data_IF_658216767762
#
_entry.id   IF_658216767762
#
_cell.length_a   1.000
_cell.length_b   1.000
_cell.length_c   1.000
_cell.angle_alpha   90.00
_cell.angle_beta   90.00
_cell.angle_gamma   90.00
#
_symmetry.space_group_name_H-M   'P 1'
#
loop_
_entity.id
_entity.type
_entity.pdbx_description
1 polymer ?
2 non-polymer ?
3 water ?
#
# COMPACT_ATOMS: atom_id res chain seq x y z
N UNK A 4 8.63 11.39 -11.19
CA UNK A 4 9.41 10.61 -12.23
C UNK A 4 8.54 9.99 -13.45
N UNK A 5 8.53 8.65 -13.62
CA UNK A 5 7.89 8.23 -14.74
C UNK A 5 6.94 7.06 -14.85
N UNK A 6 7.57 5.96 -15.30
CA UNK A 6 6.81 4.74 -15.60
C UNK A 6 6.52 3.66 -14.57
N UNK A 7 5.28 3.68 -14.13
CA UNK A 7 4.72 2.76 -13.17
C UNK A 7 3.80 1.75 -13.82
N UNK A 8 4.01 0.48 -13.53
CA UNK A 8 3.11 -0.54 -14.04
C UNK A 8 2.30 -1.00 -12.82
N UNK A 9 1.08 -0.51 -12.66
CA UNK A 9 0.27 -0.91 -11.51
C UNK A 9 -0.79 -1.97 -11.87
N UNK A 10 -0.68 -3.12 -11.22
CA UNK A 10 -1.59 -4.25 -11.41
C UNK A 10 -2.50 -4.30 -10.20
N UNK A 11 -3.71 -3.77 -10.31
CA UNK A 11 -4.67 -3.74 -9.22
C UNK A 11 -6.11 -3.75 -9.72
N UNK A 12 -7.07 -3.79 -8.80
CA UNK A 12 -8.46 -3.83 -9.18
C UNK A 12 -8.98 -2.49 -9.69
N UNK A 13 -10.09 -2.56 -10.42
CA UNK A 13 -10.73 -1.38 -10.96
C UNK A 13 -12.19 -1.44 -10.58
N UNK A 14 -12.78 -0.31 -10.21
CA UNK A 14 -14.21 -0.25 -9.90
C UNK A 14 -14.84 0.91 -10.67
N UNK A 15 -16.00 0.66 -11.26
CA UNK A 15 -16.69 1.69 -12.02
C UNK A 15 -16.87 2.91 -11.14
N UNK A 16 -17.43 2.71 -9.96
CA UNK A 16 -17.66 3.79 -8.99
C UNK A 16 -16.74 3.65 -7.80
N UNK A 17 -16.33 4.77 -7.22
CA UNK A 17 -15.50 4.72 -6.02
C UNK A 17 -14.00 4.60 -6.20
N UNK A 18 -13.29 4.47 -5.08
CA UNK A 18 -11.83 4.39 -5.11
C UNK A 18 -11.20 3.26 -4.37
N UNK A 19 -10.68 2.33 -5.14
CA UNK A 19 -10.05 1.18 -4.57
C UNK A 19 -9.12 0.67 -5.65
N UNK A 20 -7.95 0.17 -5.25
CA UNK A 20 -6.99 -0.32 -6.22
C UNK A 20 -6.54 0.75 -7.19
N UNK A 21 -6.49 0.42 -8.49
CA UNK A 21 -6.05 1.35 -9.51
C UNK A 21 -6.81 2.66 -9.45
N UNK A 22 -8.09 2.62 -9.11
CA UNK A 22 -8.81 3.87 -9.00
C UNK A 22 -8.22 4.73 -7.86
N UNK A 23 -7.64 4.10 -6.85
CA UNK A 23 -7.06 4.87 -5.75
C UNK A 23 -5.60 5.22 -5.99
N UNK A 24 -4.90 4.41 -6.79
CA UNK A 24 -3.49 4.68 -7.03
C UNK A 24 -3.10 5.49 -8.28
N UNK A 25 -4.02 5.60 -9.26
CA UNK A 25 -3.76 6.29 -10.53
C UNK A 25 -3.79 7.83 -10.51
N UNK A 26 -4.93 8.41 -10.19
CA UNK A 26 -5.03 9.86 -10.12
C UNK A 26 -3.84 10.39 -9.32
N UNK A 27 -3.59 9.85 -8.12
CA UNK A 27 -2.44 10.37 -7.37
C UNK A 27 -1.15 10.33 -8.12
N UNK A 28 -0.70 9.12 -8.40
CA UNK A 28 0.56 8.90 -9.12
C UNK A 28 0.61 9.67 -10.41
N UNK A 29 -0.54 10.19 -10.82
CA UNK A 29 -0.63 10.95 -12.04
C UNK A 29 -0.43 12.44 -11.84
N UNK A 30 -1.17 13.06 -10.90
CA UNK A 30 -0.98 14.50 -10.69
C UNK A 30 0.40 14.75 -10.09
N UNK A 31 1.02 13.73 -9.49
CA UNK A 31 2.37 13.94 -8.97
C UNK A 31 3.22 13.64 -10.19
N UNK A 32 2.55 13.45 -11.31
CA UNK A 32 3.25 13.23 -12.56
C UNK A 32 3.97 11.94 -12.91
N UNK A 33 3.37 10.79 -12.68
CA UNK A 33 4.04 9.58 -13.12
C UNK A 33 3.26 9.07 -14.30
N UNK A 34 3.95 8.39 -15.19
CA UNK A 34 3.31 7.83 -16.35
C UNK A 34 2.84 6.50 -15.79
N UNK A 35 1.58 6.45 -15.39
CA UNK A 35 1.04 5.22 -14.83
C UNK A 35 0.37 4.36 -15.89
N UNK A 36 0.86 3.13 -15.98
CA UNK A 36 0.33 2.13 -16.87
C UNK A 36 -0.52 1.25 -15.97
N UNK A 37 -1.79 1.04 -16.30
CA UNK A 37 -2.65 0.24 -15.42
C UNK A 37 -3.23 -1.04 -15.97
N UNK A 38 -2.94 -2.13 -15.26
CA UNK A 38 -3.49 -3.43 -15.57
C UNK A 38 -4.58 -3.66 -14.54
N UNK A 39 -5.83 -3.71 -15.00
CA UNK A 39 -6.96 -3.92 -14.09
C UNK A 39 -7.21 -5.40 -13.77
N UNK A 40 -6.83 -5.83 -12.57
CA UNK A 40 -7.02 -7.22 -12.15
C UNK A 40 -8.48 -7.65 -12.10
N UNK A 41 -9.40 -6.73 -11.85
CA UNK A 41 -10.81 -7.07 -11.89
C UNK A 41 -11.52 -5.80 -12.32
N UNK A 42 -12.78 -5.91 -12.66
CA UNK A 42 -13.57 -4.75 -12.98
C UNK A 42 -14.90 -5.08 -12.38
N UNK A 43 -15.15 -4.42 -11.25
CA UNK A 43 -16.35 -4.55 -10.46
C UNK A 43 -17.07 -3.22 -10.44
N UNK A 44 -18.39 -3.29 -10.22
CA UNK A 44 -19.23 -2.10 -10.16
C UNK A 44 -18.77 -1.22 -9.00
N UNK A 45 -18.26 -1.84 -7.95
CA UNK A 45 -17.79 -1.11 -6.78
C UNK A 45 -17.18 -2.11 -5.83
N UNK A 46 -16.50 -1.66 -4.80
CA UNK A 46 -15.88 -2.60 -3.87
C UNK A 46 -16.92 -3.45 -3.14
N UNK A 47 -16.50 -4.64 -2.68
CA UNK A 47 -17.41 -5.59 -2.05
C UNK A 47 -17.91 -5.31 -0.65
N UNK A 48 -17.81 -4.05 -0.22
CA UNK A 48 -18.26 -3.64 1.09
C UNK A 48 -19.63 -3.02 0.95
N UNK A 49 -20.04 -2.77 -0.28
CA UNK A 49 -21.38 -2.24 -0.58
C UNK A 49 -22.27 -3.47 -0.40
N UNK A 50 -23.59 -3.33 -0.27
CA UNK A 50 -24.44 -4.54 -0.13
C UNK A 50 -24.40 -5.45 -1.35
N UNK A 51 -24.40 -4.86 -2.54
CA UNK A 51 -24.35 -5.68 -3.75
C UNK A 51 -23.09 -5.32 -4.52
N UNK A 52 -22.77 -6.12 -5.53
CA UNK A 52 -21.61 -5.91 -6.39
C UNK A 52 -21.73 -6.91 -7.52
N UNK A 53 -21.30 -6.50 -8.70
CA UNK A 53 -21.31 -7.41 -9.83
C UNK A 53 -20.07 -7.05 -10.67
N UNK A 54 -19.53 -8.03 -11.41
CA UNK A 54 -18.36 -7.79 -12.22
C UNK A 54 -17.58 -9.03 -12.67
N UNK A 55 -16.47 -8.82 -13.37
CA UNK A 55 -15.64 -9.94 -13.84
C UNK A 55 -14.25 -9.86 -13.21
N UNK A 56 -13.49 -10.93 -13.28
CA UNK A 56 -12.13 -10.89 -12.75
C UNK A 56 -11.24 -11.37 -13.86
N UNK A 57 -9.98 -10.99 -13.80
CA UNK A 57 -9.02 -11.39 -14.81
C UNK A 57 -8.33 -12.64 -14.32
N UNK A 58 -8.20 -13.67 -15.15
CA UNK A 58 -7.50 -14.84 -14.69
C UNK A 58 -6.03 -14.65 -15.00
N UNK A 59 -5.26 -15.68 -14.74
CA UNK A 59 -3.84 -15.60 -14.97
C UNK A 59 -3.46 -15.52 -16.45
N UNK A 60 -4.15 -16.26 -17.30
CA UNK A 60 -3.77 -16.20 -18.70
C UNK A 60 -4.09 -14.84 -19.32
N UNK A 61 -5.20 -14.24 -18.94
CA UNK A 61 -5.61 -12.94 -19.45
C UNK A 61 -4.60 -11.88 -19.08
N UNK A 62 -3.94 -12.06 -17.94
CA UNK A 62 -2.93 -11.12 -17.46
C UNK A 62 -1.70 -11.32 -18.32
N UNK A 63 -1.43 -12.59 -18.56
CA UNK A 63 -0.32 -13.04 -19.38
C UNK A 63 -0.46 -12.35 -20.76
N UNK A 64 -1.64 -12.50 -21.35
CA UNK A 64 -1.97 -11.91 -22.64
C UNK A 64 -1.56 -10.41 -22.69
N UNK A 65 -2.05 -9.61 -21.75
CA UNK A 65 -1.72 -8.17 -21.71
C UNK A 65 -0.24 -7.95 -21.58
N UNK A 66 0.42 -8.80 -20.83
CA UNK A 66 1.83 -8.57 -20.69
C UNK A 66 2.53 -8.90 -22.02
N UNK A 67 2.15 -10.00 -22.67
CA UNK A 67 2.76 -10.38 -23.96
C UNK A 67 2.63 -9.14 -24.82
N UNK A 68 1.40 -8.68 -24.92
CA UNK A 68 1.09 -7.50 -25.69
C UNK A 68 2.14 -6.42 -25.50
N UNK A 69 2.61 -6.21 -24.28
CA UNK A 69 3.59 -5.15 -24.09
C UNK A 69 5.02 -5.59 -24.53
N UNK A 70 5.37 -6.86 -24.37
CA UNK A 70 6.71 -7.33 -24.78
C UNK A 70 6.87 -7.11 -26.28
N UNK A 71 5.99 -7.76 -27.02
CA UNK A 71 5.96 -7.66 -28.46
C UNK A 71 6.25 -6.24 -28.92
N UNK A 72 5.64 -5.24 -28.29
CA UNK A 72 5.90 -3.86 -28.71
C UNK A 72 7.15 -3.25 -28.12
N UNK A 73 7.86 -4.04 -27.30
CA UNK A 73 9.05 -3.57 -26.61
C UNK A 73 8.74 -2.24 -25.94
N UNK A 74 7.68 -2.19 -25.14
CA UNK A 74 7.41 -0.95 -24.42
C UNK A 74 7.31 -1.32 -22.95
N UNK A 75 7.73 -2.55 -22.68
CA UNK A 75 7.70 -3.14 -21.35
C UNK A 75 8.94 -2.87 -20.50
N UNK A 76 9.27 -1.61 -20.32
CA UNK A 76 10.41 -1.28 -19.49
C UNK A 76 9.84 -0.36 -18.43
N UNK A 77 9.91 -0.77 -17.17
CA UNK A 77 9.34 0.09 -16.14
C UNK A 77 10.32 0.44 -15.03
N UNK A 78 10.12 1.61 -14.41
CA UNK A 78 10.92 2.09 -13.28
C UNK A 78 10.34 1.37 -12.04
N UNK A 79 9.34 1.94 -11.36
CA UNK A 79 8.74 1.25 -10.20
C UNK A 79 7.56 0.36 -10.63
N UNK A 80 7.22 -0.65 -9.83
CA UNK A 80 6.09 -1.51 -10.12
C UNK A 80 5.22 -1.73 -8.89
N UNK A 81 3.94 -1.48 -9.07
CA UNK A 81 2.96 -1.54 -8.01
C UNK A 81 1.87 -2.61 -8.02
N UNK A 82 1.66 -3.27 -6.88
CA UNK A 82 0.61 -4.28 -6.80
C UNK A 82 -0.06 -4.28 -5.42
N UNK A 83 -1.29 -4.76 -5.37
CA UNK A 83 -1.99 -4.80 -4.11
C UNK A 83 -2.81 -6.06 -3.90
N UNK A 84 -4.05 -5.83 -3.56
CA UNK A 84 -5.02 -6.87 -3.31
C UNK A 84 -5.28 -7.90 -4.42
N UNK A 85 -5.15 -9.18 -4.08
CA UNK A 85 -5.45 -10.26 -5.02
C UNK A 85 -6.02 -11.40 -4.23
N UNK A 86 -6.84 -12.20 -4.89
CA UNK A 86 -7.46 -13.35 -4.25
C UNK A 86 -6.96 -14.66 -4.81
N UNK A 87 -6.38 -14.59 -6.00
CA UNK A 87 -5.90 -15.74 -6.75
C UNK A 87 -4.41 -16.07 -6.61
N UNK A 88 -4.16 -17.26 -6.05
CA UNK A 88 -2.83 -17.81 -5.83
C UNK A 88 -2.06 -17.68 -7.14
N UNK A 89 -2.70 -18.14 -8.20
CA UNK A 89 -2.07 -18.12 -9.50
C UNK A 89 -1.87 -16.76 -10.12
N UNK A 90 -2.80 -15.85 -9.90
CA UNK A 90 -2.62 -14.54 -10.48
C UNK A 90 -1.43 -13.90 -9.80
N UNK A 91 -1.21 -14.22 -8.52
CA UNK A 91 -0.09 -13.60 -7.82
C UNK A 91 1.23 -14.22 -8.25
N UNK A 92 1.22 -15.49 -8.62
CA UNK A 92 2.43 -16.16 -9.07
C UNK A 92 2.93 -15.46 -10.34
N UNK A 93 2.04 -15.43 -11.32
CA UNK A 93 2.31 -14.81 -12.61
C UNK A 93 2.89 -13.42 -12.46
N UNK A 94 2.27 -12.65 -11.57
CA UNK A 94 2.68 -11.30 -11.28
C UNK A 94 4.13 -11.30 -10.84
N UNK A 95 4.53 -12.36 -10.17
CA UNK A 95 5.91 -12.40 -9.71
C UNK A 95 6.84 -12.56 -10.92
N UNK A 96 6.56 -13.54 -11.77
CA UNK A 96 7.35 -13.73 -13.00
C UNK A 96 7.50 -12.37 -13.71
N UNK A 97 6.38 -11.71 -14.00
CA UNK A 97 6.46 -10.44 -14.70
C UNK A 97 7.40 -9.41 -14.07
N UNK A 98 7.38 -9.30 -12.75
CA UNK A 98 8.23 -8.32 -12.07
C UNK A 98 9.72 -8.67 -12.20
N UNK A 99 10.02 -9.96 -12.33
CA UNK A 99 11.40 -10.43 -12.48
C UNK A 99 11.99 -9.80 -13.75
N UNK A 100 11.50 -10.29 -14.89
CA UNK A 100 11.92 -9.77 -16.18
C UNK A 100 12.03 -8.23 -16.17
N UNK A 101 11.04 -7.52 -15.68
CA UNK A 101 11.16 -6.06 -15.74
C UNK A 101 12.33 -5.41 -15.01
N UNK A 102 13.02 -6.16 -14.15
CA UNK A 102 14.15 -5.63 -13.39
C UNK A 102 15.48 -5.68 -14.21
N UNK A 103 15.50 -6.55 -15.23
CA UNK A 103 16.65 -6.72 -16.14
C UNK A 103 16.52 -5.64 -17.16
N UNK A 104 15.29 -5.34 -17.48
CA UNK A 104 15.10 -4.27 -18.41
C UNK A 104 15.60 -3.03 -17.66
N UNK A 105 15.21 -2.85 -16.39
CA UNK A 105 15.73 -1.68 -15.67
C UNK A 105 16.22 -2.00 -14.28
N UNK A 106 17.54 -2.07 -14.14
CA UNK A 106 18.17 -2.36 -12.84
C UNK A 106 17.56 -1.62 -11.63
N UNK A 107 17.25 -0.33 -11.74
CA UNK A 107 16.62 0.41 -10.62
C UNK A 107 15.10 0.18 -10.60
N UNK A 108 14.66 -1.05 -10.86
CA UNK A 108 13.22 -1.30 -10.85
C UNK A 108 12.78 -1.75 -9.47
N UNK A 109 12.13 -0.84 -8.78
CA UNK A 109 11.62 -1.10 -7.43
C UNK A 109 10.22 -1.68 -7.47
N UNK A 110 10.04 -2.89 -6.96
CA UNK A 110 8.72 -3.49 -6.88
C UNK A 110 8.12 -3.02 -5.55
N UNK A 111 7.08 -2.20 -5.58
CA UNK A 111 6.43 -1.73 -4.35
C UNK A 111 5.28 -2.70 -4.16
N UNK A 112 5.25 -3.42 -3.05
CA UNK A 112 4.21 -4.41 -2.83
C UNK A 112 3.43 -4.30 -1.53
N UNK A 113 2.13 -4.01 -1.61
CA UNK A 113 1.32 -3.97 -0.40
C UNK A 113 0.76 -5.38 -0.31
N UNK A 114 1.18 -6.16 0.69
CA UNK A 114 0.70 -7.54 0.86
C UNK A 114 -0.64 -7.68 1.57
N UNK A 115 -1.71 -7.33 0.87
CA UNK A 115 -3.03 -7.38 1.47
C UNK A 115 -3.57 -8.77 1.81
N UNK A 116 -3.63 -9.09 3.09
CA UNK A 116 -4.16 -10.37 3.49
C UNK A 116 -5.35 -10.23 4.42
N UNK A 117 -5.32 -9.26 5.32
CA UNK A 117 -6.47 -9.12 6.18
C UNK A 117 -6.35 -8.01 7.18
N UNK A 118 -7.11 -8.13 8.27
CA UNK A 118 -7.05 -7.11 9.29
C UNK A 118 -7.14 -7.55 10.75
N UNK A 119 -6.77 -6.60 11.61
CA UNK A 119 -6.72 -6.78 13.07
C UNK A 119 -7.64 -5.79 13.81
N UNK A 120 -8.15 -6.20 14.97
CA UNK A 120 -8.88 -5.31 15.86
C UNK A 120 -8.07 -5.52 17.16
N UNK A 121 -7.66 -6.78 17.46
CA UNK A 121 -6.75 -7.06 18.60
C UNK A 121 -6.15 -8.46 18.93
N UNK A 122 -5.16 -8.90 18.12
CA UNK A 122 -4.45 -10.19 18.25
C UNK A 122 -5.23 -11.42 17.78
N UNK A 123 -4.79 -12.24 16.80
CA UNK A 123 -5.69 -13.33 16.35
C UNK A 123 -5.23 -14.51 15.38
N UNK A 124 -5.99 -14.72 14.26
CA UNK A 124 -5.74 -15.81 13.26
C UNK A 124 -6.09 -15.74 11.74
N UNK A 125 -7.37 -15.66 11.31
CA UNK A 125 -7.79 -15.63 9.86
C UNK A 125 -7.85 -14.22 9.18
N UNK A 126 -7.89 -14.11 7.82
CA UNK A 126 -7.92 -12.78 7.12
C UNK A 126 -9.00 -12.41 6.01
N UNK A 127 -8.64 -11.77 4.88
CA UNK A 127 -9.57 -11.38 3.75
C UNK A 127 -9.41 -12.29 2.54
N UNK A 128 -8.24 -12.89 2.45
CA UNK A 128 -7.90 -13.74 1.33
C UNK A 128 -7.88 -15.17 1.79
N UNK A 129 -7.93 -16.11 0.84
CA UNK A 129 -7.88 -17.49 1.31
C UNK A 129 -6.55 -17.55 2.04
N UNK A 130 -6.36 -18.56 2.85
CA UNK A 130 -5.13 -18.71 3.60
C UNK A 130 -4.02 -19.27 2.71
N UNK A 131 -4.38 -19.81 1.55
CA UNK A 131 -3.41 -20.38 0.62
C UNK A 131 -2.56 -19.38 -0.22
N UNK A 132 -2.63 -18.08 0.06
CA UNK A 132 -1.82 -17.06 -0.66
C UNK A 132 -0.67 -16.71 0.26
N UNK A 133 -0.90 -17.00 1.54
CA UNK A 133 0.08 -16.73 2.56
C UNK A 133 1.44 -17.26 2.13
N UNK A 134 1.52 -18.53 1.75
CA UNK A 134 2.80 -19.10 1.32
C UNK A 134 3.41 -18.32 0.14
N UNK A 135 2.60 -18.09 -0.88
CA UNK A 135 3.09 -17.38 -2.04
C UNK A 135 3.67 -16.02 -1.71
N UNK A 136 3.02 -15.25 -0.85
CA UNK A 136 3.59 -13.96 -0.50
C UNK A 136 4.89 -14.14 0.24
N UNK A 137 4.95 -15.13 1.11
CA UNK A 137 6.14 -15.37 1.94
C UNK A 137 7.33 -15.96 1.14
N UNK A 138 7.12 -17.12 0.55
CA UNK A 138 8.18 -17.77 -0.22
C UNK A 138 8.50 -17.11 -1.56
N UNK A 139 7.49 -16.68 -2.31
CA UNK A 139 7.73 -16.08 -3.62
C UNK A 139 7.64 -14.58 -3.74
N UNK A 140 6.53 -13.97 -3.34
CA UNK A 140 6.39 -12.53 -3.50
C UNK A 140 7.37 -11.64 -2.76
N UNK A 141 7.28 -11.61 -1.43
CA UNK A 141 8.16 -10.75 -0.62
C UNK A 141 9.67 -10.87 -0.94
N UNK A 142 10.17 -12.04 -1.36
CA UNK A 142 11.60 -12.10 -1.66
C UNK A 142 12.03 -11.18 -2.83
N UNK A 143 11.07 -10.74 -3.66
CA UNK A 143 11.43 -9.86 -4.78
C UNK A 143 10.98 -8.40 -4.65
N UNK A 144 10.17 -8.06 -3.65
CA UNK A 144 9.74 -6.67 -3.51
C UNK A 144 10.83 -5.84 -2.88
N UNK A 145 10.77 -4.52 -3.09
CA UNK A 145 11.79 -3.59 -2.58
C UNK A 145 11.20 -2.58 -1.60
N UNK A 146 9.89 -2.65 -1.44
CA UNK A 146 9.16 -1.79 -0.55
C UNK A 146 7.87 -2.52 -0.28
N UNK A 147 7.60 -2.80 0.98
CA UNK A 147 6.35 -3.46 1.32
C UNK A 147 5.69 -2.60 2.38
N UNK A 148 4.36 -2.61 2.43
CA UNK A 148 3.62 -1.80 3.40
C UNK A 148 2.50 -2.56 4.12
N UNK A 149 2.86 -3.55 4.95
CA UNK A 149 1.91 -4.37 5.70
C UNK A 149 1.26 -3.84 6.97
N UNK A 150 0.18 -4.53 7.33
CA UNK A 150 -0.62 -4.34 8.52
C UNK A 150 0.29 -4.82 9.63
N UNK A 151 -0.18 -4.72 10.86
CA UNK A 151 0.62 -5.30 11.90
C UNK A 151 0.28 -6.78 11.72
N UNK A 152 -1.01 -7.02 11.53
CA UNK A 152 -1.51 -8.37 11.33
C UNK A 152 -0.72 -9.10 10.25
N UNK A 153 -0.63 -8.50 9.08
CA UNK A 153 0.08 -9.11 7.96
C UNK A 153 1.58 -9.32 8.25
N UNK A 154 2.24 -8.30 8.80
CA UNK A 154 3.66 -8.43 9.13
C UNK A 154 3.83 -9.68 9.98
N UNK A 155 2.82 -9.99 10.80
CA UNK A 155 2.89 -11.16 11.67
C UNK A 155 2.65 -12.46 10.90
N UNK A 156 1.73 -12.48 9.94
CA UNK A 156 1.54 -13.70 9.16
C UNK A 156 2.78 -14.00 8.33
N UNK A 157 3.44 -12.94 7.84
CA UNK A 157 4.64 -13.10 7.04
C UNK A 157 5.77 -13.67 7.86
N UNK A 158 6.12 -12.97 8.91
CA UNK A 158 7.21 -13.43 9.77
C UNK A 158 6.76 -14.53 10.70
N UNK A 159 5.46 -14.83 10.74
CA UNK A 159 5.00 -15.85 11.66
C UNK A 159 5.26 -15.56 13.14
N UNK A 160 5.59 -14.31 13.48
CA UNK A 160 5.85 -13.89 14.87
C UNK A 160 4.85 -12.83 15.40
N UNK A 161 4.26 -13.06 16.57
CA UNK A 161 3.29 -12.11 17.15
C UNK A 161 3.94 -10.87 17.80
N UNK A 162 3.50 -9.69 17.38
CA UNK A 162 4.04 -8.43 17.89
C UNK A 162 3.37 -7.98 19.19
N UNK A 163 4.11 -7.92 20.28
CA UNK A 163 3.47 -7.51 21.52
C UNK A 163 3.86 -6.14 22.01
N UNK A 164 5.01 -5.65 21.56
CA UNK A 164 5.50 -4.38 21.98
C UNK A 164 6.13 -3.62 20.81
N UNK A 165 6.74 -2.48 21.11
CA UNK A 165 7.38 -1.72 20.05
C UNK A 165 8.61 -2.48 19.59
N UNK A 166 9.61 -2.69 20.44
CA UNK A 166 10.78 -3.38 19.93
C UNK A 166 10.59 -4.82 19.49
N UNK A 167 9.37 -5.33 19.59
CA UNK A 167 9.11 -6.67 19.09
C UNK A 167 8.72 -6.36 17.63
N UNK A 168 8.16 -5.16 17.45
CA UNK A 168 7.72 -4.65 16.13
C UNK A 168 8.96 -4.46 15.26
N UNK A 169 9.95 -3.78 15.81
CA UNK A 169 11.18 -3.51 15.09
C UNK A 169 11.92 -4.77 14.66
N UNK A 170 11.81 -5.85 15.44
CA UNK A 170 12.48 -7.13 15.10
C UNK A 170 11.70 -8.08 14.21
N UNK A 171 10.52 -7.64 13.80
CA UNK A 171 9.67 -8.40 12.91
C UNK A 171 9.90 -7.74 11.54
N UNK A 172 10.34 -6.47 11.60
CA UNK A 172 10.68 -5.70 10.42
C UNK A 172 12.04 -6.23 9.97
N UNK A 173 12.97 -6.35 10.91
CA UNK A 173 14.30 -6.87 10.57
C UNK A 173 14.17 -8.23 9.93
N UNK A 174 13.29 -9.09 10.43
CA UNK A 174 13.12 -10.38 9.78
C UNK A 174 12.46 -10.08 8.42
N UNK A 175 11.83 -8.90 8.29
CA UNK A 175 11.23 -8.55 7.03
C UNK A 175 12.38 -8.17 6.07
N UNK A 176 13.10 -7.08 6.38
CA UNK A 176 14.26 -6.61 5.59
C UNK A 176 15.08 -7.74 5.02
N UNK A 177 15.61 -8.54 5.94
CA UNK A 177 16.41 -9.68 5.61
C UNK A 177 15.66 -10.54 4.59
N UNK A 178 14.32 -10.49 4.60
CA UNK A 178 13.53 -11.25 3.61
C UNK A 178 13.83 -10.71 2.19
N UNK A 179 14.06 -9.40 2.10
CA UNK A 179 14.36 -8.76 0.83
C UNK A 179 14.28 -7.23 0.86
N UNK A 180 13.11 -6.68 1.19
CA UNK A 180 12.82 -5.24 1.25
C UNK A 180 13.73 -4.24 1.99
N UNK A 181 14.44 -3.38 1.27
CA UNK A 181 15.21 -2.40 2.02
C UNK A 181 14.30 -1.33 2.58
N UNK A 182 13.02 -1.65 2.69
CA UNK A 182 12.04 -0.73 3.26
C UNK A 182 10.81 -1.50 3.68
N UNK A 183 10.37 -1.19 4.89
CA UNK A 183 9.22 -1.81 5.51
C UNK A 183 8.55 -0.69 6.25
N UNK A 184 7.23 -0.61 6.13
CA UNK A 184 6.46 0.41 6.80
C UNK A 184 5.21 -0.26 7.31
N UNK A 185 5.10 -0.45 8.62
CA UNK A 185 3.90 -1.05 9.16
C UNK A 185 2.90 0.10 9.26
N UNK A 186 1.98 0.13 8.30
CA UNK A 186 0.97 1.18 8.15
C UNK A 186 0.01 1.34 9.31
N UNK A 187 -0.12 0.33 10.14
CA UNK A 187 -1.02 0.46 11.27
C UNK A 187 -0.80 -0.66 12.30
N UNK A 188 -1.15 -0.37 13.55
CA UNK A 188 -0.94 -1.33 14.63
C UNK A 188 -1.83 -1.06 15.82
N UNK A 189 -1.95 -2.11 16.64
CA UNK A 189 -2.72 -2.16 17.89
C UNK A 189 -1.96 -1.49 19.03
N UNK A 190 -0.66 -1.27 18.83
CA UNK A 190 0.19 -0.67 19.85
C UNK A 190 -0.13 0.72 20.31
N UNK A 191 -0.55 0.86 21.58
CA UNK A 191 -0.84 2.17 22.13
C UNK A 191 0.45 2.96 21.88
N UNK A 192 0.39 4.27 22.02
CA UNK A 192 1.57 5.03 21.68
C UNK A 192 1.74 6.21 22.58
N UNK A 193 2.92 6.83 22.56
CA UNK A 193 3.06 7.99 23.44
C UNK A 193 2.09 9.13 23.13
N UNK A 194 0.77 8.93 23.25
CA UNK A 194 -0.20 10.00 22.98
C UNK A 194 -1.68 9.62 23.10
N UNK A 195 -1.98 8.36 23.40
CA UNK A 195 -3.37 7.94 23.56
C UNK A 195 -4.07 7.24 22.39
N UNK A 196 -5.04 6.37 22.71
CA UNK A 196 -5.80 5.62 21.70
C UNK A 196 -6.53 6.52 20.73
N UNK A 197 -6.51 7.82 21.02
CA UNK A 197 -7.17 8.79 20.16
C UNK A 197 -6.45 8.62 18.83
N UNK A 198 -5.14 8.42 18.92
CA UNK A 198 -4.30 8.23 17.75
C UNK A 198 -4.21 6.82 17.16
N UNK A 199 -3.24 6.69 16.26
CA UNK A 199 -2.90 5.46 15.54
C UNK A 199 -1.43 5.62 15.15
N UNK A 200 -0.67 4.56 15.36
CA UNK A 200 0.77 4.54 15.13
C UNK A 200 1.15 3.65 13.94
N UNK A 201 2.23 4.01 13.25
CA UNK A 201 2.71 3.17 12.17
C UNK A 201 4.21 3.13 12.40
N UNK A 202 4.89 2.17 11.79
CA UNK A 202 6.33 2.04 11.98
C UNK A 202 7.12 2.01 10.65
N UNK A 203 8.36 2.52 10.66
CA UNK A 203 9.18 2.54 9.45
C UNK A 203 10.68 2.29 9.59
N UNK A 204 11.26 1.46 8.71
CA UNK A 204 12.70 1.14 8.76
C UNK A 204 13.38 0.77 7.41
N UNK A 205 14.54 1.38 7.12
CA UNK A 205 15.25 1.15 5.85
C UNK A 205 16.73 0.74 5.80
N UNK A 206 16.97 -0.58 5.72
CA UNK A 206 18.30 -1.21 5.64
C UNK A 206 19.11 -0.73 4.38
N UNK A 207 20.00 0.26 4.56
CA UNK A 207 20.83 0.84 3.47
C UNK A 207 22.29 0.32 3.39
N UNK A 208 23.17 0.95 2.60
CA UNK A 208 24.57 0.48 2.45
C UNK A 208 25.67 1.55 2.20
N UNK A 209 26.90 1.22 2.62
CA UNK A 209 28.14 2.02 2.48
C UNK A 209 29.20 0.87 2.46
N UNK A 210 30.11 0.78 1.42
CA UNK A 210 31.10 -0.31 1.38
C UNK A 210 31.27 -1.15 2.63
N UNK A 211 32.29 -1.01 3.44
CA UNK A 211 32.12 -1.83 4.61
C UNK A 211 31.70 -0.87 5.72
N UNK A 212 31.41 -1.35 6.92
CA UNK A 212 30.77 -0.46 7.85
C UNK A 212 29.49 -0.62 7.00
N UNK A 213 29.30 -1.90 6.63
CA UNK A 213 28.26 -2.48 5.74
C UNK A 213 26.81 -2.41 6.21
N UNK A 214 26.63 -1.80 7.37
CA UNK A 214 25.35 -1.72 8.05
C UNK A 214 24.68 -0.36 8.29
N UNK A 215 23.51 -0.11 7.73
CA UNK A 215 22.82 1.10 8.16
C UNK A 215 21.38 0.63 8.16
N UNK A 216 20.58 1.11 9.10
CA UNK A 216 19.15 0.79 9.14
C UNK A 216 18.64 2.12 9.64
N UNK A 217 17.39 2.48 9.34
CA UNK A 217 16.84 3.76 9.79
C UNK A 217 15.44 3.43 10.34
N UNK A 218 15.03 4.06 11.43
CA UNK A 218 13.71 3.74 11.95
C UNK A 218 13.04 5.03 12.31
N UNK A 219 11.72 5.02 12.36
CA UNK A 219 10.98 6.21 12.71
C UNK A 219 9.64 5.74 13.24
N UNK A 220 8.73 6.66 13.48
CA UNK A 220 7.46 6.27 14.07
C UNK A 220 6.43 7.37 13.98
N UNK A 221 5.54 7.32 13.00
CA UNK A 221 4.55 8.38 12.94
C UNK A 221 3.35 7.95 13.72
N UNK A 222 2.64 8.95 14.19
CA UNK A 222 1.43 8.77 14.92
C UNK A 222 0.55 9.86 14.33
N UNK A 223 -0.41 9.40 13.56
CA UNK A 223 -1.38 10.26 12.92
C UNK A 223 -2.61 10.05 13.79
N UNK A 224 -3.57 10.96 13.64
CA UNK A 224 -4.79 11.03 14.43
C UNK A 224 -6.02 10.20 14.04
N UNK A 225 -6.16 8.96 14.50
CA UNK A 225 -7.36 8.13 14.23
C UNK A 225 -8.61 8.91 13.74
N UNK A 226 -9.52 8.27 12.97
CA UNK A 226 -10.80 8.89 12.48
C UNK A 226 -11.98 7.92 12.59
N UNK A 227 -13.02 8.32 13.32
CA UNK A 227 -14.21 7.49 13.63
C UNK A 227 -15.00 6.62 12.65
N UNK A 228 -14.35 5.91 11.72
CA UNK A 228 -15.15 5.12 10.78
C UNK A 228 -14.41 4.18 9.83
N UNK A 229 -15.19 3.43 9.04
CA UNK A 229 -14.65 2.42 8.09
C UNK A 229 -14.50 2.74 6.61
N UNK A 230 -13.31 3.19 6.25
CA UNK A 230 -12.96 3.52 4.88
C UNK A 230 -12.43 2.30 4.18
N UNK A 231 -12.54 2.28 2.86
CA UNK A 231 -12.01 1.17 2.10
C UNK A 231 -11.14 1.82 1.04
N UNK A 232 -9.98 1.25 0.78
CA UNK A 232 -9.08 1.85 -0.20
C UNK A 232 -7.95 2.67 0.42
N UNK A 233 -7.96 2.86 1.74
CA UNK A 233 -6.91 3.64 2.38
C UNK A 233 -5.49 3.14 2.13
N UNK A 234 -5.27 1.83 2.17
CA UNK A 234 -3.93 1.32 1.95
C UNK A 234 -3.42 1.39 0.51
N UNK A 235 -4.34 1.48 -0.45
CA UNK A 235 -3.93 1.59 -1.85
C UNK A 235 -3.43 3.02 -2.03
N UNK A 236 -4.21 3.95 -1.49
CA UNK A 236 -3.84 5.35 -1.56
C UNK A 236 -2.58 5.62 -0.78
N UNK A 237 -2.29 4.76 0.19
CA UNK A 237 -1.08 4.94 0.99
C UNK A 237 0.14 4.57 0.18
N UNK A 238 0.20 3.30 -0.19
CA UNK A 238 1.29 2.73 -0.98
C UNK A 238 1.51 3.55 -2.25
N UNK A 239 0.44 4.00 -2.88
CA UNK A 239 0.56 4.83 -4.06
C UNK A 239 1.37 6.08 -3.68
N UNK A 240 0.89 6.83 -2.70
CA UNK A 240 1.63 8.03 -2.31
C UNK A 240 3.01 7.79 -1.75
N UNK A 241 3.26 6.60 -1.22
CA UNK A 241 4.58 6.35 -0.69
C UNK A 241 5.47 6.43 -1.92
N UNK A 242 5.31 5.50 -2.85
CA UNK A 242 6.08 5.47 -4.10
C UNK A 242 6.48 6.87 -4.56
N UNK A 243 5.48 7.72 -4.77
CA UNK A 243 5.76 9.06 -5.21
C UNK A 243 6.91 9.57 -4.35
N UNK A 244 6.58 9.97 -3.14
CA UNK A 244 7.53 10.50 -2.18
C UNK A 244 8.82 9.73 -2.06
N UNK A 245 8.74 8.44 -1.77
CA UNK A 245 9.95 7.66 -1.69
C UNK A 245 10.63 7.68 -3.06
N UNK A 246 10.08 8.43 -4.02
CA UNK A 246 10.72 8.53 -5.34
C UNK A 246 11.81 9.59 -5.22
N UNK A 247 11.37 10.76 -4.77
CA UNK A 247 12.18 11.95 -4.56
C UNK A 247 13.19 11.78 -3.42
N UNK A 248 12.81 10.97 -2.44
CA UNK A 248 13.60 10.78 -1.24
C UNK A 248 14.18 9.38 -1.09
N UNK A 249 15.06 8.99 -2.02
CA UNK A 249 15.73 7.69 -2.08
C UNK A 249 16.43 7.16 -0.81
N UNK A 250 17.04 8.04 -0.02
CA UNK A 250 17.70 7.60 1.23
C UNK A 250 16.97 8.18 2.44
N UNK A 251 15.75 8.66 2.22
CA UNK A 251 15.00 9.25 3.30
C UNK A 251 13.68 8.67 3.71
N UNK A 252 13.70 7.44 4.19
CA UNK A 252 12.48 6.80 4.62
C UNK A 252 11.72 7.71 5.60
N UNK A 253 12.48 8.61 6.22
CA UNK A 253 12.00 9.60 7.18
C UNK A 253 11.07 10.55 6.40
N UNK A 254 11.72 11.40 5.58
CA UNK A 254 11.10 12.44 4.77
C UNK A 254 9.83 12.02 4.00
N UNK A 255 9.78 10.75 3.61
CA UNK A 255 8.67 10.15 2.88
C UNK A 255 7.37 10.03 3.67
N UNK A 256 7.26 8.95 4.44
CA UNK A 256 6.07 8.68 5.22
C UNK A 256 5.53 9.97 5.72
N UNK A 257 6.45 10.86 6.08
CA UNK A 257 6.06 12.16 6.59
C UNK A 257 5.09 12.86 5.62
N UNK A 258 5.46 13.11 4.37
CA UNK A 258 4.48 13.80 3.53
C UNK A 258 3.27 12.90 3.19
N UNK A 259 3.50 11.61 2.93
CA UNK A 259 2.40 10.68 2.61
C UNK A 259 1.33 10.71 3.67
N UNK A 260 1.76 10.35 4.89
CA UNK A 260 0.84 10.31 5.98
C UNK A 260 0.12 11.61 6.04
N UNK A 261 0.85 12.72 5.90
CA UNK A 261 0.20 14.02 6.00
C UNK A 261 -0.98 14.14 5.04
N UNK A 262 -0.77 13.80 3.77
CA UNK A 262 -1.79 13.89 2.72
C UNK A 262 -3.02 13.08 3.07
N UNK A 263 -2.76 11.96 3.72
CA UNK A 263 -3.78 11.02 4.17
C UNK A 263 -4.82 11.71 5.09
N UNK A 264 -4.39 12.53 6.08
CA UNK A 264 -5.36 13.23 6.98
C UNK A 264 -6.30 14.12 6.19
N UNK A 265 -5.77 14.88 5.24
CA UNK A 265 -6.61 15.76 4.42
C UNK A 265 -7.67 14.93 3.71
N UNK A 266 -7.21 14.06 2.81
CA UNK A 266 -8.13 13.23 2.06
C UNK A 266 -9.23 12.64 2.94
N UNK A 267 -8.87 12.10 4.10
CA UNK A 267 -9.92 11.50 4.91
C UNK A 267 -10.82 12.46 5.66
N UNK A 268 -10.29 13.47 6.35
CA UNK A 268 -11.24 14.33 7.03
C UNK A 268 -12.02 15.19 6.06
N UNK A 269 -11.73 15.10 4.77
CA UNK A 269 -12.53 15.86 3.84
C UNK A 269 -13.61 14.87 3.49
N UNK A 270 -13.18 13.61 3.40
CA UNK A 270 -14.07 12.49 3.10
C UNK A 270 -15.04 12.42 4.25
N UNK A 271 -14.51 12.30 5.47
CA UNK A 271 -15.35 12.26 6.65
C UNK A 271 -16.18 13.56 6.66
N UNK A 272 -15.57 14.72 6.49
CA UNK A 272 -16.37 15.96 6.46
C UNK A 272 -17.60 15.78 5.54
N UNK A 273 -17.43 15.68 4.21
CA UNK A 273 -18.57 15.48 3.30
C UNK A 273 -19.35 14.24 3.71
N UNK A 274 -18.59 13.19 4.05
CA UNK A 274 -19.17 11.92 4.47
C UNK A 274 -20.38 12.13 5.38
N UNK A 275 -20.19 12.73 6.57
CA UNK A 275 -21.32 12.99 7.48
C UNK A 275 -22.28 14.05 6.92
N UNK A 276 -21.75 15.10 6.30
CA UNK A 276 -22.57 16.19 5.73
C UNK A 276 -23.77 15.63 4.98
N UNK A 277 -23.80 14.30 4.88
CA UNK A 277 -24.87 13.56 4.23
C UNK A 277 -25.69 12.65 5.17
N UNK A 278 -25.86 13.15 6.38
CA UNK A 278 -26.66 12.58 7.47
C UNK A 278 -26.38 13.51 8.63
N UNK A 279 -25.49 14.49 8.38
CA UNK A 279 -25.09 15.51 9.35
C UNK A 279 -24.68 14.94 10.69
N UNK A 280 -25.59 15.01 11.66
CA UNK A 280 -25.41 14.37 12.96
C UNK A 280 -26.78 13.62 12.98
N UNK A 281 -26.76 12.30 13.14
CA UNK A 281 -28.00 11.53 13.13
C UNK A 281 -28.00 10.06 12.71
N UNK A 282 -27.19 9.65 11.72
CA UNK A 282 -27.14 8.23 11.27
C UNK A 282 -25.73 7.93 10.68
N UNK A 283 -25.39 6.64 10.48
CA UNK A 283 -24.06 6.24 9.93
C UNK A 283 -23.94 6.41 8.41
N UNK A 284 -22.86 7.07 7.95
CA UNK A 284 -22.57 7.31 6.52
C UNK A 284 -22.49 5.97 5.79
N UNK A 285 -23.18 5.81 4.65
CA UNK A 285 -23.12 4.54 3.93
C UNK A 285 -21.87 4.45 3.06
N UNK A 286 -21.40 3.21 2.80
CA UNK A 286 -20.24 2.85 2.00
C UNK A 286 -20.07 3.87 0.88
N UNK A 287 -21.20 4.19 0.26
CA UNK A 287 -21.29 5.17 -0.80
C UNK A 287 -20.77 6.53 -0.35
N UNK A 288 -21.25 6.99 0.79
CA UNK A 288 -20.86 8.29 1.30
C UNK A 288 -19.42 8.30 1.80
N UNK A 289 -18.90 7.14 2.18
CA UNK A 289 -17.51 7.11 2.69
C UNK A 289 -16.42 7.12 1.60
N UNK A 290 -16.77 6.77 0.37
CA UNK A 290 -15.82 6.75 -0.76
C UNK A 290 -14.93 8.01 -0.77
N UNK A 291 -13.63 7.84 -0.95
CA UNK A 291 -12.68 8.95 -0.93
C UNK A 291 -12.88 10.11 -1.89
N UNK A 292 -12.82 11.32 -1.35
CA UNK A 292 -12.97 12.51 -2.15
C UNK A 292 -11.57 12.75 -2.64
N UNK A 293 -11.17 11.85 -3.53
CA UNK A 293 -9.87 11.88 -4.14
C UNK A 293 -9.80 13.09 -5.05
N UNK A 294 -10.85 13.29 -5.86
CA UNK A 294 -10.87 14.44 -6.77
C UNK A 294 -10.65 15.75 -6.01
N UNK A 295 -11.60 16.04 -5.12
CA UNK A 295 -11.56 17.26 -4.32
C UNK A 295 -10.25 17.42 -3.58
N UNK A 296 -9.49 16.34 -3.40
CA UNK A 296 -8.22 16.44 -2.69
C UNK A 296 -7.21 16.66 -3.75
N UNK A 297 -7.75 17.08 -4.88
CA UNK A 297 -6.99 17.42 -6.05
C UNK A 297 -5.87 18.19 -5.35
N UNK A 298 -6.25 19.34 -4.79
CA UNK A 298 -5.31 20.24 -4.14
C UNK A 298 -4.37 19.73 -3.03
N UNK A 299 -4.83 18.87 -2.12
CA UNK A 299 -3.92 18.34 -1.08
C UNK A 299 -3.05 17.14 -1.52
N UNK A 300 -3.59 16.17 -2.29
CA UNK A 300 -2.77 14.98 -2.69
C UNK A 300 -1.43 15.54 -3.14
N UNK A 301 -1.61 16.64 -3.85
CA UNK A 301 -0.63 17.51 -4.45
C UNK A 301 0.44 18.09 -3.54
N UNK A 302 -0.04 18.98 -2.68
CA UNK A 302 0.71 19.75 -1.69
C UNK A 302 0.47 19.30 -0.24
N UNK A 303 1.25 18.32 0.23
CA UNK A 303 1.06 17.87 1.61
C UNK A 303 1.46 19.01 2.54
N UNK A 304 0.49 19.59 3.22
CA UNK A 304 0.78 20.64 4.17
C UNK A 304 1.21 19.86 5.44
N UNK A 305 2.44 19.34 5.41
CA UNK A 305 3.11 18.50 6.45
C UNK A 305 2.65 18.71 7.89
N UNK A 306 1.62 17.94 8.26
CA UNK A 306 0.98 17.99 9.57
C UNK A 306 1.37 16.90 10.57
N UNK A 307 2.39 16.10 10.28
CA UNK A 307 2.75 15.07 11.25
C UNK A 307 4.24 15.05 11.57
N UNK A 308 4.54 14.47 12.73
CA UNK A 308 5.89 14.41 13.21
C UNK A 308 6.30 12.94 13.43
N UNK A 309 7.62 12.67 13.45
CA UNK A 309 8.12 11.30 13.54
C UNK A 309 9.49 11.22 14.22
N UNK A 310 9.74 10.15 14.98
CA UNK A 310 11.04 10.03 15.65
C UNK A 310 12.01 8.99 15.09
N UNK A 311 13.22 9.39 14.67
CA UNK A 311 14.15 8.35 14.19
C UNK A 311 14.40 7.46 15.41
N UNK A 312 14.11 6.18 15.21
CA UNK A 312 14.16 5.17 16.24
C UNK A 312 13.01 5.68 17.13
#
# INVERSE_FOLDING_TARGET
MEEECRVLSIQSHVVRGYVGNRAATFPLQVLGFEVDAVNSVQFSNHTGYSHWKGQVLNSDELQELYDGLKLNHVNQYDYVLTGYTRDKSFLAMVVDIVQELKQQNPRLVYVCDPVMGDQRNGEGAMYVPDDLLPVYREKVVPVADIITPNQFEAELLTGRKIHSQEEALEVMDMLHSMGPDTVVITSSNLLSPRGSDYLMALGSQRTRAPDGSVVTQRIRMEMHKVDAVFVGTGDLFAAMLLAWTHKHPNNLKVACEKTVSAMHHVLQRTIKCAKAKSGEGVKPSPAQLELRMVQSKKDIESPEIVVQATVL
#
